data_IF_220892645792
#
_entry.id   IF_220892645792
#
_cell.length_a   1.000
_cell.length_b   1.000
_cell.length_c   1.000
_cell.angle_alpha   90.00
_cell.angle_beta   90.00
_cell.angle_gamma   90.00
#
_symmetry.space_group_name_H-M   'P 1'
#
loop_
_entity.id
_entity.type
_entity.pdbx_description
1 polymer ?
#
# COMPACT_ATOMS: atom_id res chain seq x y z
N UNK A 1 -12.24 -11.07 2.02
CA UNK A 1 -10.82 -10.28 2.50
C UNK A 1 -9.76 -10.58 2.86
N UNK A 2 -8.69 -10.06 2.17
CA UNK A 2 -7.56 -10.46 2.31
C UNK A 2 -7.24 -10.13 3.70
N UNK A 3 -6.17 -11.73 3.87
CA UNK A 3 -5.54 -11.93 5.16
C UNK A 3 -4.19 -11.05 5.29
N UNK A 4 -3.74 -10.78 6.34
CA UNK A 4 -2.80 -10.08 6.34
C UNK A 4 -1.44 -10.72 6.42
N UNK A 5 -1.83 -12.01 6.53
CA UNK A 5 -0.01 -12.84 5.73
C UNK A 5 0.38 -12.47 4.34
N UNK A 6 -1.06 -12.95 3.73
CA UNK A 6 -1.22 -12.31 2.10
C UNK A 6 -0.81 -11.10 1.76
N UNK A 7 -1.00 -10.18 1.98
CA UNK A 7 -1.11 -8.82 1.79
C UNK A 7 0.19 -8.29 2.43
N UNK A 8 1.07 -8.77 3.22
CA UNK A 8 1.98 -8.38 4.02
C UNK A 8 2.93 -7.77 3.06
N UNK A 9 3.01 -8.44 2.06
CA UNK A 9 4.53 -8.19 1.43
C UNK A 9 4.18 -7.32 -0.12
N UNK A 10 2.93 -6.60 0.26
CA UNK A 10 2.22 -5.42 -0.72
C UNK A 10 2.14 -3.95 -0.18
N UNK A 11 2.13 -4.58 1.27
CA UNK A 11 1.92 -2.91 1.63
C UNK A 11 2.30 -2.10 1.10
N UNK A 12 4.04 -2.04 0.62
CA UNK A 12 4.93 -1.20 0.64
C UNK A 12 4.16 -0.15 -0.44
N UNK A 13 3.96 -1.31 -1.52
CA UNK A 13 3.66 -0.41 -2.98
C UNK A 13 2.33 0.32 -2.63
N UNK A 14 1.02 -0.84 -2.05
CA UNK A 14 0.02 0.20 -1.83
C UNK A 14 -0.28 1.42 -1.42
N UNK A 15 1.17 2.09 -0.34
CA UNK A 15 1.05 2.88 0.15
C UNK A 15 1.37 3.76 -0.45
N UNK A 16 2.62 3.49 -1.13
CA UNK A 16 3.41 4.02 -2.42
C UNK A 16 2.29 5.00 -3.42
N UNK A 17 1.68 3.84 -3.87
CA UNK A 17 0.48 4.19 -5.01
C UNK A 17 -0.33 5.55 -4.64
N UNK A 18 -0.55 5.62 -2.88
CA UNK A 18 -1.45 6.55 -2.71
C UNK A 18 -0.54 8.12 -2.57
N UNK A 19 0.27 8.01 -2.65
CA UNK A 19 1.26 9.36 -2.49
C UNK A 19 2.09 9.37 -3.80
N UNK A 20 1.83 8.69 -5.10
CA UNK A 20 1.97 9.12 -6.27
C UNK A 20 1.53 10.42 -6.78
N UNK A 21 0.51 11.09 -6.75
CA UNK A 21 -0.10 11.98 -7.25
C UNK A 21 -0.04 13.10 -6.38
N UNK A 22 -0.11 13.02 -4.96
CA UNK A 22 0.13 14.03 -4.01
C UNK A 22 0.32 13.60 -2.38
N UNK A 23 0.55 14.57 -1.77
CA UNK A 23 1.28 14.08 -0.27
C UNK A 23 -0.72 13.70 0.10
N UNK A 24 0.24 13.15 1.47
CA UNK A 24 -1.10 12.36 2.24
C UNK A 24 -0.97 11.97 3.55
N UNK A 25 -1.72 11.67 4.28
CA UNK A 25 -1.55 11.94 5.66
C UNK A 25 -2.26 10.23 6.13
N UNK A 26 -1.73 9.67 7.28
CA UNK A 26 -2.27 8.27 7.70
C UNK A 26 -3.90 8.37 7.75
N UNK A 27 -4.96 8.80 7.97
CA UNK A 27 -6.16 8.54 7.84
C UNK A 27 -6.76 9.05 6.52
N UNK A 28 -6.41 9.19 5.92
CA UNK A 28 -5.98 9.82 4.35
C UNK A 28 -5.98 8.69 3.82
N UNK A 29 -4.64 8.11 3.65
CA UNK A 29 -3.91 6.67 3.14
C UNK A 29 -4.68 5.43 2.95
N UNK A 30 -5.29 5.72 4.70
CA UNK A 30 -5.67 4.34 5.17
C UNK A 30 -7.65 4.31 4.57
N UNK A 31 -7.93 5.44 4.39
CA UNK A 31 -9.49 6.04 3.72
C UNK A 31 -9.28 5.12 2.43
N UNK A 32 -8.21 6.07 1.73
CA UNK A 32 -7.85 5.80 0.10
C UNK A 32 -8.19 4.13 0.07
N UNK A 33 -6.77 3.12 0.57
CA UNK A 33 -6.82 2.01 0.54
C UNK A 33 -8.28 1.20 0.84
N UNK A 34 -8.78 1.61 1.47
CA UNK A 34 -10.18 1.08 1.95
C UNK A 34 -11.14 1.12 0.29
N UNK A 35 -11.50 2.25 0.16
CA UNK A 35 -12.29 2.80 -0.87
C UNK A 35 -11.86 2.28 -2.11
N UNK A 36 -10.10 2.44 -2.77
CA UNK A 36 -9.59 1.34 -3.85
C UNK A 36 -9.70 0.15 -3.71
N UNK A 37 -10.05 -0.79 -2.75
CA UNK A 37 -10.05 -2.33 -2.38
C UNK A 37 -11.30 -2.45 -2.35
N UNK A 38 -12.11 -1.57 -2.84
CA UNK A 38 -13.87 -1.90 -2.58
C UNK A 38 -13.83 -2.69 -1.15
N UNK A 39 -13.14 -2.10 0.13
CA UNK A 39 -12.87 -2.76 1.06
C UNK A 39 -12.94 -3.81 1.40
N UNK A 40 -12.13 -4.79 0.80
CA UNK A 40 -11.63 -5.79 0.69
C UNK A 40 -10.36 -6.28 1.38
N UNK A 41 -9.44 -4.81 1.59
CA UNK A 41 -8.37 -4.56 2.18
C UNK A 41 -8.94 -3.25 3.29
N UNK A 42 -8.95 -3.51 4.26
CA UNK A 42 -8.40 -2.59 5.34
C UNK A 42 -7.66 -2.73 5.85
N UNK A 43 -6.34 -1.57 6.07
CA UNK A 43 -5.21 -1.37 6.97
C UNK A 43 -5.48 -1.24 8.57
N UNK A 44 -4.75 -2.01 9.28
CA UNK A 44 -4.27 -1.83 10.33
C UNK A 44 -3.73 -0.89 10.62
N UNK A 45 -4.31 0.48 11.64
CA UNK A 45 -3.33 1.10 11.80
C UNK A 45 -2.19 1.27 12.19
N UNK A 46 -1.25 -0.18 13.12
CA UNK A 46 0.04 -0.12 13.59
C UNK A 46 0.56 -0.35 12.36
N UNK A 47 0.04 -1.61 11.24
CA UNK A 47 0.38 -1.83 10.15
C UNK A 47 0.79 -0.83 9.23
N UNK A 48 -0.15 0.57 9.42
CA UNK A 48 0.17 1.66 8.02
C UNK A 48 1.26 2.43 8.68
N UNK A 49 1.72 2.77 9.94
CA UNK A 49 2.30 3.68 10.67
C UNK A 49 3.70 2.62 10.66
N UNK A 50 3.58 1.57 10.62
CA UNK A 50 5.02 0.54 10.54
C UNK A 50 5.55 1.02 9.42
N UNK A 51 4.40 0.70 7.89
CA UNK A 51 5.01 0.89 6.78
C UNK A 51 5.66 2.11 6.36
N UNK A 52 5.00 3.17 7.35
CA UNK A 52 5.54 4.71 6.78
C UNK A 52 6.85 4.71 7.77
N UNK A 53 7.27 4.51 8.83
CA UNK A 53 8.61 4.31 9.43
C UNK A 53 9.59 3.34 8.79
N UNK A 54 9.04 2.20 8.14
CA UNK A 54 10.22 1.68 7.05
C UNK A 54 10.23 2.51 5.71
N UNK A 55 9.13 2.79 5.42
CA UNK A 55 9.67 3.38 3.76
C UNK A 55 9.94 4.68 4.42
N UNK A 56 10.30 5.29 5.20
CA UNK A 56 11.12 6.69 5.28
C UNK A 56 12.27 6.13 5.51
N UNK A 57 12.74 5.25 6.63
CA UNK A 57 13.94 4.73 6.99
C UNK A 57 14.90 4.77 5.45
N UNK A 58 14.08 4.15 4.76
CA UNK A 58 14.30 3.48 3.29
C UNK A 58 15.02 5.03 2.43
N UNK A 59 14.18 5.83 2.82
CA UNK A 59 14.33 6.99 1.75
C UNK A 59 13.00 7.00 0.78
N UNK A 60 12.55 6.51 0.81
CA UNK A 60 11.27 6.10 -0.01
C UNK A 60 9.90 7.36 -0.46
N UNK A 61 9.98 7.55 1.08
CA UNK A 61 9.11 9.11 1.16
C UNK A 61 9.36 9.70 2.28
N UNK A 62 8.93 10.47 2.13
CA UNK A 62 9.79 11.58 3.59
C UNK A 62 8.38 12.51 4.34
N UNK A 63 8.95 12.65 5.11
CA UNK A 63 7.75 13.15 6.25
C UNK A 63 7.88 14.98 6.53
N UNK A 64 6.60 15.69 6.80
CA UNK A 64 7.18 16.88 6.74
C UNK A 64 5.39 17.60 7.25
N UNK A 65 5.68 18.18 8.45
CA UNK A 65 4.49 19.48 9.10
C UNK A 65 3.68 19.85 8.19
N UNK A 66 2.03 19.64 8.41
CA UNK A 66 1.18 20.41 7.47
C UNK A 66 0.65 21.21 8.41
N UNK A 67 -0.06 21.98 7.85
CA UNK A 67 -1.06 23.13 8.99
C UNK A 67 -1.91 22.48 9.71
N UNK A 68 -1.41 23.49 11.27
CA UNK A 68 -2.51 22.86 12.24
C UNK A 68 -3.56 23.04 11.78
N UNK A 69 -4.65 21.80 12.19
CA UNK A 69 -5.99 21.94 12.44
C UNK A 69 -6.81 21.31 13.89
N UNK A 70 -6.96 22.46 14.24
CA UNK A 70 -8.28 22.18 16.09
C UNK A 70 -6.44 22.05 16.83
N UNK A 71 -5.47 23.10 16.29
CA UNK A 71 -4.41 23.21 17.47
C UNK A 71 -3.30 21.68 17.50
N UNK A 72 -3.61 21.20 16.50
CA UNK A 72 -2.50 20.13 16.09
C UNK A 72 -1.85 20.02 15.05
N UNK A 73 -0.59 19.84 14.91
CA UNK A 73 0.05 19.33 13.34
C UNK A 73 -0.51 18.02 12.77
N UNK A 74 -0.96 18.16 11.81
CA UNK A 74 -0.82 16.82 10.67
C UNK A 74 0.61 16.08 10.70
N UNK A 75 0.98 15.18 10.69
CA UNK A 75 1.64 14.56 9.62
C UNK A 75 1.78 13.97 8.18
N UNK A 76 2.20 14.51 7.27
CA UNK A 76 2.20 14.69 6.14
C UNK A 76 3.43 13.57 5.40
N UNK A 77 3.18 12.92 4.55
CA UNK A 77 4.33 12.07 3.27
C UNK A 77 4.11 12.46 3.04
N UNK A 78 5.35 12.43 1.55
CA UNK A 78 5.12 12.41 -0.06
C UNK A 78 6.48 11.31 -0.33
N UNK A 79 6.14 10.80 -2.04
CA UNK A 79 7.04 9.96 -2.57
C UNK A 79 8.62 10.75 -2.62
N UNK A 80 9.58 10.22 -2.53
CA UNK A 80 10.47 10.56 -2.72
C UNK A 80 10.72 10.42 -5.20
N UNK A 81 11.89 10.82 -5.34
CA UNK A 81 12.01 10.07 -6.48
C UNK A 81 13.02 8.28 -6.28
N UNK A 82 13.19 8.37 -5.27
CA UNK A 82 13.61 6.70 -4.59
C UNK A 82 12.44 6.28 -4.73
N UNK A 83 11.36 6.50 -3.80
CA UNK A 83 10.22 5.81 -3.94
C UNK A 83 9.58 5.49 -4.85
N UNK A 84 9.46 6.71 -6.27
CA UNK A 84 9.00 6.27 -7.06
C UNK A 84 9.61 5.18 -7.92
N UNK A 85 10.75 5.34 -8.27
CA UNK A 85 11.78 4.44 -8.48
C UNK A 85 11.52 2.96 -8.21
N UNK A 86 11.25 2.66 -6.61
CA UNK A 86 11.41 1.54 -5.91
C UNK A 86 9.77 0.75 -6.42
N UNK A 87 8.61 1.86 -6.06
CA UNK A 87 7.76 1.68 -6.92
C UNK A 87 7.06 1.01 -8.23
N UNK A 88 8.09 1.20 -9.20
CA UNK A 88 7.84 0.98 -10.21
C UNK A 88 8.49 -0.32 -10.22
N UNK A 89 9.61 -0.82 -10.01
CA UNK A 89 10.47 -2.11 -9.65
C UNK A 89 9.70 -3.22 -8.74
N UNK A 90 8.43 -2.95 -7.70
CA UNK A 90 7.34 -3.44 -7.47
C UNK A 90 6.07 -3.89 -8.24
N UNK A 91 6.08 -3.06 -9.43
CA UNK A 91 5.02 -3.07 -9.81
C UNK A 91 5.42 -4.57 -10.87
N UNK A 92 6.77 -4.10 -11.62
CA UNK A 92 7.20 -5.24 -12.40
C UNK A 92 7.43 -6.34 -12.24
N UNK A 93 7.79 -6.43 -10.54
CA UNK A 93 7.89 -7.11 -10.26
C UNK A 93 6.26 -8.13 -9.84
N UNK A 94 5.19 -7.36 -9.43
CA UNK A 94 3.92 -7.80 -9.51
C UNK A 94 3.49 -8.77 -10.68
N UNK A 95 4.19 -8.28 -11.95
CA UNK A 95 3.14 -8.46 -13.09
C UNK A 95 3.59 -10.05 -13.19
N UNK A 96 5.03 -9.85 -13.08
CA UNK A 96 5.85 -10.99 -12.96
C UNK A 96 5.12 -12.57 -11.94
N UNK A 97 5.14 -12.11 -11.29
CA UNK A 97 4.26 -12.83 -10.41
C UNK A 97 2.54 -13.40 -10.72
N UNK A 98 2.23 -12.34 -11.12
CA UNK A 98 0.55 -12.52 -11.45
C UNK A 98 0.71 -13.48 -12.93
N UNK A 99 2.00 -13.69 -13.77
CA UNK A 99 1.84 -14.09 -15.02
C UNK A 99 2.46 -15.76 -14.24
N UNK A 100 3.18 -15.57 -13.09
CA UNK A 100 3.79 -17.16 -12.73
C UNK A 100 2.50 -18.11 -12.13
N UNK A 101 1.83 -17.06 -11.22
CA UNK A 101 0.82 -17.55 -10.38
C UNK A 101 -0.67 -17.63 -11.35
N UNK A 102 -0.51 -17.49 -12.58
CA UNK A 102 -2.05 -17.33 -13.19
C UNK A 102 -1.77 -19.13 -14.23
N UNK A 103 -0.59 -19.80 -14.08
CA UNK A 103 -0.19 -20.81 -14.22
C UNK A 103 -0.65 -22.10 -13.38
N UNK A 104 -0.66 -21.31 -12.27
CA UNK A 104 -1.30 -22.30 -11.09
C UNK A 104 -2.50 -22.19 -10.53
N UNK A 105 -3.11 -21.20 -11.10
CA UNK A 105 -4.68 -21.29 -10.65
C UNK A 105 -5.42 -21.72 -11.44
N UNK A 106 -6.11 -22.50 -10.84
CA UNK A 106 -7.66 -23.63 -11.73
C UNK A 106 -8.78 -23.32 -10.95
N UNK A 107 -9.63 -22.87 -11.34
CA UNK A 107 -11.16 -22.48 -11.29
C UNK A 107 -11.87 -24.05 -10.83
N UNK A 108 -12.06 -23.71 -9.98
CA UNK A 108 -12.80 -25.39 -8.96
C UNK A 108 -14.11 -24.94 -9.32
N UNK A 109 -15.49 -26.34 -9.56
CA UNK A 109 -16.98 -26.07 -9.81
C UNK A 109 -17.17 -26.53 -8.10
N UNK A 110 -18.50 -26.03 -7.92
CA UNK A 110 -18.80 -26.33 -6.44
C UNK A 110 -19.54 -27.76 -6.54
N UNK A 111 -19.25 -28.36 -7.56
CA UNK A 111 -19.94 -29.95 -7.74
C UNK A 111 -19.01 -30.78 -7.36
N UNK A 112 -17.83 -30.44 -7.06
CA UNK A 112 -16.38 -31.13 -6.82
C UNK A 112 -16.03 -31.49 -7.68
N UNK A 113 -16.27 -31.21 -9.10
CA UNK A 113 -14.99 -31.09 -9.85
C UNK A 113 -13.93 -30.42 -10.70
N UNK A 114 -12.97 -31.38 -10.12
CA UNK A 114 -11.20 -30.40 -10.15
C UNK A 114 -10.75 -31.37 -11.34
#
# INVERSE_FOLDING_TARGET
>A
MISSDVIRGYNDTIILFTLLDRESYGYEVSKTIKKLSEEKYIIKETTLYSAFTRLENNGYIESFYGDETFGKRRTYYRITSKGRAYYKEKCDEWKVIKEVMSKFIKEMNEDGDH
#
